data_IF_161241630784
#
_entry.id   IF_161241630784
#
_cell.length_a   1.000
_cell.length_b   1.000
_cell.length_c   1.000
_cell.angle_alpha   90.00
_cell.angle_beta   90.00
_cell.angle_gamma   90.00
#
_symmetry.space_group_name_H-M   'P 1'
#
loop_
_entity.id
_entity.type
_entity.pdbx_description
1 polymer ?
#
# COMPACT_ATOMS: atom_id res chain seq x y z
N UNK A 1 -1.10 -55.21 0.57
CA UNK A 1 -0.34 -54.13 0.74
C UNK A 1 -1.25 -52.67 0.32
N UNK A 2 -2.28 -52.46 0.21
CA UNK A 2 -2.65 -51.62 -0.58
C UNK A 2 -3.13 -50.03 1.12
N UNK A 3 -3.24 -50.71 1.87
CA UNK A 3 -3.81 -49.78 3.23
C UNK A 3 -2.51 -48.62 3.82
N UNK A 4 -1.20 -49.29 3.14
CA UNK A 4 -0.27 -48.06 4.28
C UNK A 4 0.22 -47.13 2.96
N UNK A 5 0.06 -47.02 2.08
CA UNK A 5 0.36 -45.89 1.04
C UNK A 5 -1.37 -45.33 0.88
N UNK A 6 -2.06 -45.58 1.26
CA UNK A 6 -3.27 -43.85 1.33
C UNK A 6 -3.30 -43.13 2.61
N UNK A 7 -2.74 -44.37 4.04
CA UNK A 7 -2.88 -43.45 5.57
C UNK A 7 -1.15 -42.41 5.18
N UNK A 8 -0.34 -43.12 4.62
CA UNK A 8 0.84 -42.10 3.97
C UNK A 8 0.41 -40.57 3.19
N UNK A 9 -0.03 -40.91 2.44
CA UNK A 9 -0.43 -39.76 1.75
C UNK A 9 -2.16 -38.61 2.48
N UNK A 10 -2.92 -39.17 2.80
CA UNK A 10 -3.52 -38.30 4.18
C UNK A 10 -2.67 -37.69 5.06
N UNK A 11 -1.60 -38.44 5.77
CA UNK A 11 -0.76 -37.81 6.71
C UNK A 11 0.33 -36.93 6.29
N UNK A 12 0.39 -36.76 5.10
CA UNK A 12 1.37 -35.93 4.29
C UNK A 12 0.74 -34.88 3.85
N UNK A 13 -0.64 -34.89 3.42
CA UNK A 13 -1.82 -33.95 2.93
C UNK A 13 -1.99 -33.52 3.73
N UNK A 14 -2.19 -33.85 5.31
CA UNK A 14 -2.85 -33.01 6.35
C UNK A 14 -1.42 -32.21 6.35
N UNK A 15 -0.34 -32.35 6.52
CA UNK A 15 1.37 -31.96 7.25
C UNK A 15 1.29 -30.79 6.44
N UNK A 16 1.03 -30.79 5.02
CA UNK A 16 1.06 -29.71 4.36
C UNK A 16 0.10 -28.67 4.09
N UNK A 17 -1.05 -29.26 4.96
CA UNK A 17 -2.14 -28.28 5.37
C UNK A 17 -1.74 -27.54 6.58
N UNK A 18 -1.28 -28.26 7.18
CA UNK A 18 -0.77 -27.52 8.78
C UNK A 18 0.43 -26.73 8.61
N UNK A 19 1.37 -26.93 7.61
CA UNK A 19 2.52 -25.83 7.18
C UNK A 19 1.82 -24.79 6.19
N UNK A 20 1.48 -24.67 5.63
CA UNK A 20 0.56 -23.95 4.58
C UNK A 20 -0.49 -22.63 5.83
N UNK A 21 -0.70 -23.36 6.97
CA UNK A 21 -1.43 -22.33 7.86
C UNK A 21 -0.52 -21.56 8.89
N UNK A 22 0.81 -22.10 8.86
CA UNK A 22 1.77 -22.11 9.85
C UNK A 22 2.55 -20.91 9.18
N UNK A 23 2.91 -20.80 7.76
CA UNK A 23 3.61 -19.78 6.99
C UNK A 23 3.95 -18.90 7.29
N UNK A 24 3.51 -17.76 8.33
CA UNK A 24 3.43 -17.21 8.93
C UNK A 24 4.09 -16.83 10.16
N UNK A 25 4.00 -18.23 10.96
CA UNK A 25 4.68 -17.85 12.02
C UNK A 25 6.32 -18.48 12.02
N UNK A 26 6.36 -19.28 10.53
CA UNK A 26 7.81 -19.98 10.05
C UNK A 26 8.02 -18.71 9.62
N UNK A 27 7.71 -17.87 8.97
CA UNK A 27 8.42 -16.41 8.76
C UNK A 27 8.82 -16.06 9.74
N UNK A 28 7.96 -15.53 11.06
CA UNK A 28 8.07 -14.89 11.81
C UNK A 28 9.70 -15.13 12.72
N UNK A 29 9.47 -16.99 13.00
CA UNK A 29 10.69 -17.49 12.98
C UNK A 29 12.27 -17.29 13.07
N UNK A 30 12.12 -17.40 11.42
CA UNK A 30 13.45 -17.34 10.29
C UNK A 30 13.51 -15.22 10.00
N UNK A 31 12.46 -14.24 10.88
CA UNK A 31 13.07 -13.02 10.43
C UNK A 31 13.94 -12.70 11.97
N UNK A 32 13.83 -13.51 12.83
CA UNK A 32 14.14 -13.76 14.31
C UNK A 32 15.72 -13.95 14.29
N UNK A 33 15.90 -15.28 13.61
CA UNK A 33 17.10 -16.40 13.11
C UNK A 33 17.98 -15.43 12.72
N UNK A 34 17.61 -14.62 10.94
CA UNK A 34 17.83 -13.43 10.76
C UNK A 34 18.34 -12.08 11.46
N UNK A 35 17.85 -11.79 12.78
CA UNK A 35 17.90 -10.22 13.28
C UNK A 35 18.74 -10.91 14.23
N UNK A 36 19.16 -12.71 14.76
CA UNK A 36 20.31 -13.08 15.92
C UNK A 36 21.16 -13.29 15.28
N UNK A 37 21.08 -12.88 13.70
CA UNK A 37 22.60 -13.49 13.31
C UNK A 37 22.42 -15.14 12.96
N UNK A 38 21.47 -15.57 13.25
CA UNK A 38 21.81 -17.28 13.46
C UNK A 38 21.40 -18.05 11.66
N UNK A 39 22.37 -17.80 10.78
CA UNK A 39 22.41 -17.91 9.73
C UNK A 39 22.46 -19.38 9.19
N UNK A 40 22.74 -20.50 10.33
CA UNK A 40 22.16 -21.66 9.77
C UNK A 40 20.41 -21.96 10.05
N UNK A 41 19.58 -21.79 11.47
CA UNK A 41 18.11 -21.54 11.53
C UNK A 41 18.07 -21.06 10.66
N UNK A 42 18.29 -19.69 9.64
CA UNK A 42 17.99 -18.73 8.69
C UNK A 42 17.44 -19.49 7.87
N UNK A 43 18.89 -20.28 7.72
CA UNK A 43 19.03 -21.07 5.60
C UNK A 43 17.64 -22.13 5.94
N UNK A 44 17.60 -22.90 6.80
CA UNK A 44 16.46 -24.06 7.40
C UNK A 44 15.59 -24.09 7.30
N UNK A 45 14.77 -22.82 7.73
CA UNK A 45 13.71 -22.22 8.22
C UNK A 45 13.31 -21.32 6.33
N UNK A 46 14.15 -20.91 5.85
CA UNK A 46 14.23 -20.54 4.04
C UNK A 46 13.86 -21.73 3.36
N UNK A 47 14.55 -23.14 3.14
CA UNK A 47 14.38 -23.87 2.38
C UNK A 47 13.03 -24.19 2.73
N UNK A 48 13.14 -24.25 4.06
CA UNK A 48 11.12 -25.24 4.59
C UNK A 48 10.17 -24.24 3.65
N UNK A 49 10.02 -22.97 4.04
CA UNK A 49 8.94 -21.66 3.37
C UNK A 49 8.88 -22.03 2.00
N UNK A 50 10.49 -22.23 1.25
CA UNK A 50 10.36 -22.26 -0.59
C UNK A 50 9.42 -22.55 -0.82
N UNK A 51 9.39 -24.36 0.12
CA UNK A 51 8.50 -25.13 -0.33
C UNK A 51 7.07 -24.48 -0.62
N UNK A 52 6.64 -24.38 0.24
CA UNK A 52 5.07 -23.62 0.28
C UNK A 52 4.89 -22.16 -0.49
N UNK A 53 6.01 -21.21 -0.58
CA UNK A 53 5.90 -19.87 -0.91
C UNK A 53 5.76 -19.95 -2.70
N UNK A 54 4.75 -19.43 -3.26
CA UNK A 54 4.41 -19.28 -4.49
C UNK A 54 3.98 -18.12 -4.96
N UNK A 55 4.25 -17.67 -6.09
CA UNK A 55 4.08 -15.93 -6.67
C UNK A 55 2.65 -15.99 -6.88
N UNK A 56 1.89 -17.08 -7.39
CA UNK A 56 0.73 -17.20 -7.75
C UNK A 56 -0.09 -18.11 -6.93
N UNK A 57 0.05 -18.07 -5.73
CA UNK A 57 -0.67 -19.29 -4.84
C UNK A 57 -1.62 -18.23 -4.34
N UNK A 58 -2.30 -18.59 -3.09
CA UNK A 58 -3.29 -17.73 -2.46
C UNK A 58 -2.46 -16.51 -2.00
N UNK A 59 -3.30 -16.12 -1.05
CA UNK A 59 -2.84 -14.92 -0.52
C UNK A 59 -1.39 -14.68 0.81
N UNK A 60 -1.79 -15.86 1.54
CA UNK A 60 -0.69 -16.57 2.17
C UNK A 60 0.60 -17.10 1.59
N UNK A 61 0.49 -17.44 0.49
CA UNK A 61 1.82 -18.12 -0.17
C UNK A 61 2.64 -16.68 -0.85
N UNK A 62 1.64 -16.05 -1.50
CA UNK A 62 1.97 -14.91 -2.21
C UNK A 62 2.75 -13.51 -1.38
N UNK A 63 2.15 -13.69 0.06
CA UNK A 63 2.72 -12.58 0.60
C UNK A 63 3.84 -13.48 1.56
N UNK A 64 4.23 -14.99 1.79
CA UNK A 64 5.33 -15.69 1.92
C UNK A 64 6.52 -15.22 0.74
N UNK A 65 6.09 -15.82 -0.74
CA UNK A 65 7.07 -15.48 -1.40
C UNK A 65 7.81 -14.15 -1.22
N UNK A 66 7.03 -12.86 -1.48
CA UNK A 66 7.48 -11.74 -0.76
C UNK A 66 8.36 -11.41 -0.08
N UNK A 67 8.30 -11.97 1.47
CA UNK A 67 9.00 -11.70 2.66
C UNK A 67 10.02 -12.70 2.57
N UNK A 68 10.07 -14.11 2.09
CA UNK A 68 11.31 -15.00 2.08
C UNK A 68 12.15 -14.08 1.00
N UNK A 69 11.49 -13.65 -0.12
CA UNK A 69 12.73 -13.10 -1.21
C UNK A 69 13.61 -11.81 -0.62
N UNK A 70 12.84 -10.73 0.26
CA UNK A 70 13.44 -9.91 1.00
C UNK A 70 14.06 -10.58 2.04
N UNK A 71 13.95 -11.31 2.68
CA UNK A 71 15.05 -12.32 3.93
C UNK A 71 16.51 -12.63 3.31
N UNK A 72 16.28 -13.44 2.40
CA UNK A 72 17.51 -13.95 1.37
C UNK A 72 18.47 -12.91 0.99
N UNK A 73 17.80 -11.72 0.19
CA UNK A 73 18.17 -10.76 0.00
C UNK A 73 19.07 -10.17 1.35
N UNK A 74 18.41 -9.77 2.14
CA UNK A 74 19.05 -9.24 3.24
C UNK A 74 19.90 -10.29 3.69
N UNK A 75 20.07 -11.58 3.71
CA UNK A 75 21.47 -12.34 3.94
C UNK A 75 22.37 -12.64 3.16
N UNK A 76 21.96 -12.23 2.05
CA UNK A 76 22.81 -11.67 1.03
C UNK A 76 23.78 -10.47 0.74
N UNK A 77 22.89 -9.78 1.51
CA UNK A 77 23.80 -8.03 1.18
C UNK A 77 23.63 -7.66 0.26
N UNK A 78 22.37 -8.12 -0.70
CA UNK A 78 22.27 -7.51 -2.02
C UNK A 78 20.46 -6.54 -2.19
N UNK A 79 20.12 -6.37 -0.38
CA UNK A 79 19.02 -5.62 -1.00
C UNK A 79 18.34 -4.37 -1.83
N UNK A 80 19.84 -3.65 -1.67
CA UNK A 80 19.67 -2.32 -2.47
C UNK A 80 19.81 -2.77 -4.26
N UNK A 81 20.82 -3.70 -4.50
CA UNK A 81 20.73 -3.97 -5.79
C UNK A 81 19.57 -4.28 -6.18
N UNK A 82 18.63 -5.40 -5.93
CA UNK A 82 17.49 -5.89 -5.98
C UNK A 82 16.58 -4.91 -6.04
N UNK A 83 16.39 -4.17 -5.33
CA UNK A 83 15.35 -3.26 -5.10
C UNK A 83 15.84 -2.17 -6.30
N UNK A 84 17.05 -1.51 -6.45
CA UNK A 84 17.03 -0.79 -7.73
C UNK A 84 16.92 -1.49 -8.86
N UNK A 85 16.89 -2.38 -9.64
CA UNK A 85 16.69 -3.64 -10.31
C UNK A 85 15.20 -3.49 -10.42
N UNK A 86 14.52 -3.71 -9.60
CA UNK A 86 12.99 -3.78 -9.34
C UNK A 86 12.49 -2.49 -9.79
N UNK A 87 12.87 -1.64 -9.40
CA UNK A 87 12.29 0.02 -10.00
C UNK A 87 12.51 0.57 -11.15
N UNK A 88 13.88 -0.26 -12.01
CA UNK A 88 14.00 0.06 -13.23
C UNK A 88 13.12 -1.11 -14.47
N UNK A 89 11.76 -1.61 -13.64
CA UNK A 89 11.60 -2.66 -14.42
C UNK A 89 10.54 -1.67 -15.02
N UNK A 90 10.53 -1.72 -16.50
CA UNK A 90 9.35 -1.17 -17.52
C UNK A 90 8.56 -2.42 -17.16
N UNK A 91 7.15 -1.72 -16.73
CA UNK A 91 6.13 -2.56 -16.81
C UNK A 91 5.07 -2.23 -18.13
N UNK A 92 4.69 -3.10 -18.78
CA UNK A 92 3.54 -1.68 -19.80
C UNK A 92 2.60 -1.17 -19.16
N UNK A 93 2.27 0.01 -20.20
CA UNK A 93 0.95 0.87 -19.91
C UNK A 93 -0.69 -0.21 -19.99
N UNK A 94 -0.54 -1.00 -20.76
CA UNK A 94 -1.79 -2.34 -21.07
C UNK A 94 -1.86 -3.13 -19.87
N UNK A 95 -0.54 -3.65 -18.97
CA UNK A 95 -0.64 -4.56 -18.01
C UNK A 95 -0.86 -3.67 -16.79
N UNK A 96 -0.49 -2.36 -16.59
CA UNK A 96 -0.38 -1.42 -15.55
C UNK A 96 -2.47 -0.85 -15.33
N UNK A 97 -2.71 -0.82 -15.97
CA UNK A 97 -4.74 0.12 -16.52
C UNK A 97 -5.01 -2.05 -15.90
N UNK A 98 -4.41 -3.11 -16.81
CA UNK A 98 -5.23 -4.17 -15.90
C UNK A 98 -5.24 -4.63 -14.42
N UNK A 99 -4.04 -4.08 -14.13
CA UNK A 99 -3.58 -4.02 -12.68
C UNK A 99 -4.03 -3.38 -12.22
N UNK A 100 -4.57 -2.03 -12.33
CA UNK A 100 -5.20 -1.03 -11.55
C UNK A 100 -6.86 -1.48 -11.99
N UNK A 101 -7.17 -1.82 -12.44
CA UNK A 101 -8.74 -2.07 -12.75
C UNK A 101 -8.90 -3.32 -11.74
N UNK A 102 -8.12 -4.07 -11.94
CA UNK A 102 -8.12 -5.32 -10.86
C UNK A 102 -8.22 -5.27 -9.59
N UNK A 103 -7.18 -4.14 -8.86
CA UNK A 103 -7.20 -3.57 -7.43
C UNK A 103 -8.20 -2.37 -7.53
N UNK A 104 -8.86 -1.71 -7.93
CA UNK A 104 -10.12 -0.99 -7.55
C UNK A 104 -11.05 -2.00 -7.56
N UNK A 105 -11.44 -2.41 -8.17
CA UNK A 105 -12.63 -3.66 -8.19
C UNK A 105 -12.65 -4.29 -7.08
N UNK A 106 -10.93 -4.74 -6.64
CA UNK A 106 -11.33 -5.45 -5.42
C UNK A 106 -11.24 -5.08 -4.37
N UNK A 107 -10.42 -4.05 -4.13
CA UNK A 107 -9.85 -3.45 -2.85
C UNK A 107 -10.52 -1.57 -2.65
N UNK A 108 -10.97 -1.39 -1.59
CA UNK A 108 -11.25 0.27 -1.39
C UNK A 108 -10.65 0.95 -0.99
N UNK A 109 -9.29 1.09 -0.63
CA UNK A 109 -8.52 1.90 0.10
C UNK A 109 -8.22 2.88 -1.14
N UNK A 110 -7.67 2.79 -2.49
CA UNK A 110 -7.48 4.14 -3.28
C UNK A 110 -8.47 4.79 -3.83
N UNK A 111 -9.84 3.92 -3.68
CA UNK A 111 -11.29 4.90 -4.45
C UNK A 111 -11.30 5.54 -3.47
N UNK A 112 -11.32 4.98 -1.91
CA UNK A 112 -11.76 6.03 -0.74
C UNK A 112 -11.13 7.29 -0.82
N UNK A 113 -9.79 7.42 -1.10
CA UNK A 113 -8.70 8.06 -0.88
C UNK A 113 -8.84 9.21 -1.82
N UNK A 114 -8.98 8.51 -3.63
CA UNK A 114 -9.37 9.30 -4.88
C UNK A 114 -10.42 10.50 -4.41
N UNK A 115 -11.48 9.96 -3.56
CA UNK A 115 -12.92 10.47 -3.02
C UNK A 115 -12.73 11.66 -2.12
N UNK A 116 -12.58 11.24 -1.29
CA UNK A 116 -11.83 12.40 -0.18
C UNK A 116 -10.70 13.67 -0.75
N UNK A 117 -9.90 13.05 -1.46
CA UNK A 117 -9.14 14.03 -1.84
C UNK A 117 -9.74 15.02 -3.05
N UNK A 118 -10.13 14.35 -3.99
CA UNK A 118 -10.85 14.43 -5.30
C UNK A 118 -11.88 15.90 -4.62
N UNK A 119 -12.67 16.13 -3.84
CA UNK A 119 -13.49 16.96 -2.90
C UNK A 119 -12.84 17.82 -1.96
N UNK A 120 -11.72 17.49 -1.18
CA UNK A 120 -10.90 18.11 -0.52
C UNK A 120 -10.15 19.45 -1.50
N UNK A 121 -9.97 18.95 -3.01
CA UNK A 121 -9.39 19.98 -4.14
C UNK A 121 -9.88 20.79 -4.06
N UNK A 122 -11.54 20.04 -4.84
CA UNK A 122 -12.47 20.79 -5.03
C UNK A 122 -13.26 21.84 -4.34
N UNK A 123 -13.15 21.57 -2.87
CA UNK A 123 -13.57 22.77 -1.97
C UNK A 123 -13.05 24.00 -1.98
N UNK A 124 -11.09 23.33 -1.86
CA UNK A 124 -10.27 24.84 -1.69
C UNK A 124 -10.16 25.29 -3.21
N UNK A 125 -10.16 24.55 -4.01
CA UNK A 125 -9.94 25.35 -5.15
C UNK A 125 -11.14 25.78 -6.09
N UNK A 126 -12.44 26.14 -5.26
CA UNK A 126 -13.72 27.03 -5.42
C UNK A 126 -13.37 28.51 -5.73
N UNK A 127 -13.81 28.84 -7.51
CA UNK A 127 -13.93 30.41 -7.53
C UNK A 127 -12.13 30.54 -8.29
N UNK A 128 -11.24 29.78 -7.75
CA UNK A 128 -9.85 30.10 -8.43
C UNK A 128 -9.76 30.55 -10.35
N UNK A 129 -9.38 31.40 -10.70
CA UNK A 129 -9.34 31.77 -11.76
C UNK A 129 -8.02 30.32 -12.81
N UNK A 130 -7.05 29.92 -11.70
CA UNK A 130 -5.99 29.15 -11.86
C UNK A 130 -5.74 28.02 -10.99
N UNK A 131 -5.61 26.91 -11.44
CA UNK A 131 -5.07 25.86 -10.65
C UNK A 131 -4.23 25.54 -11.18
N UNK A 132 -2.87 24.88 -10.07
CA UNK A 132 -2.18 24.01 -10.36
C UNK A 132 -1.94 22.95 -9.05
N UNK A 133 -2.05 21.50 -9.44
CA UNK A 133 -1.91 20.66 -9.18
C UNK A 133 -0.09 20.00 -9.13
N UNK A 134 -0.05 19.21 -7.76
CA UNK A 134 1.56 19.10 -8.32
C UNK A 134 1.16 17.39 -7.44
N UNK A 135 1.76 16.12 -8.18
CA UNK A 135 1.60 14.76 -7.89
C UNK A 135 2.59 13.70 -7.56
N UNK A 136 2.94 14.11 -6.10
CA UNK A 136 3.99 13.01 -5.80
C UNK A 136 4.02 11.23 -5.94
N UNK A 137 2.79 11.27 -6.60
CA UNK A 137 1.99 9.57 -6.70
C UNK A 137 1.15 9.62 -7.69
N UNK A 138 1.89 10.44 -9.12
CA UNK A 138 1.02 10.43 -10.13
C UNK A 138 1.04 8.49 -10.76
N UNK A 139 0.01 8.20 -10.45
CA UNK A 139 0.01 6.63 -10.97
C UNK A 139 -0.22 6.71 -12.66
N UNK A 140 -0.97 6.31 -13.32
CA UNK A 140 -1.58 6.22 -14.45
C UNK A 140 -2.84 7.46 -14.10
N UNK A 141 -2.24 8.56 -13.76
CA UNK A 141 -3.20 9.49 -13.93
C UNK A 141 -4.95 9.17 -13.57
N UNK A 142 -4.99 7.80 -13.40
CA UNK A 142 -6.60 7.76 -13.03
C UNK A 142 -7.57 8.70 -12.19
N UNK A 143 -6.91 9.72 -11.21
CA UNK A 143 -7.71 9.97 -10.34
C UNK A 143 -8.36 11.25 -11.19
N UNK A 144 -7.45 11.85 -11.62
CA UNK A 144 -7.25 13.42 -12.57
C UNK A 144 -9.02 13.30 -13.39
N UNK A 145 -8.83 12.17 -13.98
CA UNK A 145 -10.57 13.12 -15.35
C UNK A 145 -11.52 13.08 -14.20
N UNK A 146 -11.80 12.41 -12.93
CA UNK A 146 -13.28 12.78 -11.82
C UNK A 146 -12.70 14.50 -11.65
N UNK A 147 -11.62 14.69 -11.25
CA UNK A 147 -11.37 16.25 -11.13
C UNK A 147 -11.40 16.89 -12.24
N UNK A 148 -11.17 16.96 -13.42
CA UNK A 148 -10.97 17.73 -14.81
C UNK A 148 -12.83 18.01 -14.74
N UNK A 149 -13.46 16.31 -14.78
CA UNK A 149 -14.45 16.91 -14.55
C UNK A 149 -15.56 17.45 -13.87
N UNK A 150 -15.42 17.11 -12.52
CA UNK A 150 -15.54 18.31 -11.42
C UNK A 150 -15.42 19.83 -11.98
N UNK A 151 -14.56 20.26 -12.05
CA UNK A 151 -14.55 21.49 -12.47
C UNK A 151 -14.79 22.39 -13.72
N UNK A 152 -15.05 21.38 -14.87
CA UNK A 152 -15.33 21.49 -15.56
C UNK A 152 -17.51 22.37 -15.11
N UNK A 153 -17.56 22.09 -14.32
CA UNK A 153 -19.17 22.42 -13.93
C UNK A 153 -19.22 23.58 -13.10
N UNK A 154 -17.67 24.01 -12.29
CA UNK A 154 -17.88 25.26 -11.98
C UNK A 154 -18.63 26.44 -12.55
N UNK A 155 -20.16 27.15 -11.53
CA UNK A 155 -20.69 28.33 -12.05
C UNK A 155 -19.71 29.55 -12.80
N UNK A 156 -18.99 29.93 -12.35
CA UNK A 156 -17.76 31.01 -12.95
C UNK A 156 -16.67 30.41 -14.03
N UNK A 157 -17.09 28.75 -14.67
CA UNK A 157 -16.38 28.25 -15.57
C UNK A 157 -15.23 27.57 -15.11
N UNK A 158 -14.46 26.50 -15.90
CA UNK A 158 -13.29 26.13 -15.56
C UNK A 158 -11.87 26.49 -15.16
N UNK A 159 -11.19 26.46 -14.15
CA UNK A 159 -9.67 27.21 -14.06
C UNK A 159 -8.94 26.66 -15.12
N UNK A 160 -7.99 27.50 -15.35
CA UNK A 160 -7.21 27.04 -16.14
C UNK A 160 -6.18 26.14 -15.23
N UNK A 161 -6.14 24.86 -15.75
CA UNK A 161 -5.49 23.74 -14.88
C UNK A 161 -4.25 23.54 -15.41
N UNK A 162 -2.82 23.24 -14.63
CA UNK A 162 -2.05 22.46 -14.67
C UNK A 162 -2.07 21.15 -13.53
N UNK A 163 -1.56 20.17 -14.55
CA UNK A 163 -0.96 19.01 -13.53
C UNK A 163 0.31 18.42 -13.46
N UNK A 164 0.87 18.59 -12.86
CA UNK A 164 2.65 17.97 -12.78
C UNK A 164 2.78 17.12 -11.74
N UNK A 165 3.04 15.51 -12.54
CA UNK A 165 3.25 14.32 -11.44
C UNK A 165 4.70 13.35 -11.81
N UNK A 166 5.10 12.61 -10.68
CA UNK A 166 5.92 12.19 -10.74
C UNK A 166 5.40 10.88 -10.41
N UNK A 167 6.25 9.89 -11.53
CA UNK A 167 5.95 8.17 -11.51
C UNK A 167 5.74 7.52 -10.34
N UNK A 168 5.17 7.07 -9.45
CA UNK A 168 5.24 5.72 -8.76
C UNK A 168 4.66 4.57 -9.41
N UNK A 169 5.09 3.34 -9.64
CA UNK A 169 4.31 2.41 -10.14
C UNK A 169 4.12 0.80 -9.32
N UNK A 170 2.86 0.79 -9.47
CA UNK A 170 1.83 -0.47 -9.42
C UNK A 170 1.75 -1.55 -8.15
N UNK A 171 0.73 -1.80 -7.72
CA UNK A 171 0.80 -2.60 -6.70
C UNK A 171 1.04 -3.74 -5.87
N UNK A 172 0.64 -4.76 -6.79
CA UNK A 172 1.39 -6.06 -5.79
C UNK A 172 2.71 -6.53 -6.27
N UNK A 173 3.06 -6.89 -7.00
CA UNK A 173 4.58 -6.78 -7.35
C UNK A 173 5.82 -6.15 -7.24
N UNK A 174 5.17 -4.69 -7.65
CA UNK A 174 6.23 -3.91 -7.91
C UNK A 174 5.93 -2.47 -6.60
N UNK A 175 4.84 -2.42 -6.13
CA UNK A 175 4.52 -2.07 -4.70
C UNK A 175 4.56 -2.94 -3.39
N UNK A 176 3.95 -3.97 -3.46
CA UNK A 176 3.82 -4.43 -2.23
C UNK A 176 5.14 -5.56 -2.01
N UNK A 177 6.03 -6.17 -3.18
CA UNK A 177 6.79 -7.25 -3.24
C UNK A 177 8.04 -5.95 -2.87
N UNK A 178 8.23 -4.52 -3.28
CA UNK A 178 8.95 -3.90 -3.73
C UNK A 178 9.09 -3.39 -2.39
N UNK A 179 7.97 -2.78 -1.98
CA UNK A 179 8.18 -2.07 -0.20
C UNK A 179 8.55 -3.10 0.46
N UNK A 180 8.24 -4.49 0.50
CA UNK A 180 8.77 -6.02 1.25
C UNK A 180 10.55 -5.63 1.20
N UNK A 181 10.65 -5.78 -0.05
CA UNK A 181 11.97 -5.65 -0.23
C UNK A 181 13.32 -4.60 0.03
N UNK A 182 12.57 -3.31 -0.21
CA UNK A 182 13.20 -2.24 0.34
C UNK A 182 13.49 -2.31 2.17
N UNK A 183 12.29 -2.43 3.06
CA UNK A 183 12.02 -2.48 4.37
C UNK A 183 12.79 -3.45 4.96
N UNK A 184 12.72 -4.34 4.47
CA UNK A 184 13.61 -6.08 5.06
C UNK A 184 15.26 -5.70 4.31
N UNK A 185 15.41 -5.75 3.03
CA UNK A 185 16.42 -5.65 2.83
C UNK A 185 17.65 -4.65 2.97
N UNK A 186 16.88 -3.70 2.81
CA UNK A 186 17.92 -2.49 2.48
C UNK A 186 17.99 -1.44 3.96
N UNK A 187 19.33 -0.83 4.12
CA UNK A 187 19.46 -0.48 5.49
C UNK A 187 19.98 1.19 5.56
N UNK A 188 19.39 1.70 6.73
CA UNK A 188 20.02 2.98 6.97
C UNK A 188 19.16 3.54 5.54
N UNK A 189 20.43 4.47 4.90
CA UNK A 189 20.05 5.44 3.65
C UNK A 189 19.61 4.78 2.37
N UNK A 190 19.71 3.47 2.40
CA UNK A 190 18.75 2.29 1.07
C UNK A 190 17.64 2.25 1.13
N UNK A 191 17.63 1.93 2.76
CA UNK A 191 15.61 2.14 2.88
C UNK A 191 14.86 3.29 2.83
N UNK A 192 14.49 3.52 1.93
CA UNK A 192 13.47 5.16 1.45
C UNK A 192 12.01 4.57 1.66
N UNK A 193 11.89 2.84 1.92
CA UNK A 193 10.35 3.12 2.87
C UNK A 193 10.51 3.34 4.03
N UNK A 194 9.60 4.37 4.68
CA UNK A 194 9.52 4.68 5.98
C UNK A 194 8.62 4.33 7.00
N UNK A 195 7.33 3.71 6.26
CA UNK A 195 5.79 4.40 7.04
C UNK A 195 6.02 4.67 8.46
N UNK A 196 5.09 5.74 8.83
CA UNK A 196 5.57 6.65 9.78
C UNK A 196 3.30 6.32 9.95
N UNK A 197 3.54 6.25 11.57
CA UNK A 197 1.81 6.70 12.10
C UNK A 197 1.24 7.86 11.54
N UNK A 198 0.18 7.84 11.14
CA UNK A 198 -0.75 9.29 11.38
C UNK A 198 -0.53 10.02 12.19
N UNK A 199 -0.21 9.64 13.52
CA UNK A 199 0.26 10.80 14.82
C UNK A 199 1.89 11.19 14.56
N UNK A 200 2.46 10.13 14.10
CA UNK A 200 3.78 11.25 13.62
C UNK A 200 3.76 12.32 13.02
N UNK A 201 2.85 11.85 11.70
CA UNK A 201 2.73 12.64 10.46
C UNK A 201 2.29 13.92 10.77
N UNK A 202 0.72 14.13 11.93
CA UNK A 202 0.13 15.28 12.57
C UNK A 202 1.24 15.89 13.53
N UNK A 203 2.53 15.87 13.88
CA UNK A 203 3.70 16.13 14.80
C UNK A 203 4.28 16.66 13.82
N UNK A 204 4.79 15.89 12.63
CA UNK A 204 5.43 16.61 11.48
C UNK A 204 5.03 17.67 10.70
N UNK A 205 3.61 17.44 10.49
CA UNK A 205 2.78 18.76 9.64
C UNK A 205 2.55 20.46 10.30
N UNK A 206 2.73 19.96 11.82
CA UNK A 206 2.19 20.89 12.94
C UNK A 206 3.89 21.33 12.82
N UNK A 207 5.19 20.91 13.13
CA UNK A 207 6.15 21.81 13.14
C UNK A 207 6.43 22.61 11.91
N UNK A 208 5.91 21.77 10.62
CA UNK A 208 6.20 22.23 9.40
C UNK A 208 5.20 23.71 9.28
N UNK A 209 4.65 24.17 10.01
CA UNK A 209 3.73 25.41 9.98
C UNK A 209 2.52 25.09 9.39
N UNK A 210 2.32 23.82 9.10
CA UNK A 210 1.13 23.62 8.51
C UNK A 210 -0.25 23.26 9.45
N UNK A 211 -1.58 24.00 8.84
CA UNK A 211 -2.14 23.55 9.96
C UNK A 211 -3.47 22.66 9.34
N UNK A 212 -3.83 21.48 10.34
CA UNK A 212 -4.90 20.52 9.46
C UNK A 212 -6.37 21.77 9.33
N UNK A 213 -6.81 21.48 7.89
CA UNK A 213 -8.04 21.94 7.82
C UNK A 213 -9.41 20.83 7.99
N UNK A 214 -10.42 21.18 8.56
CA UNK A 214 -11.71 21.03 9.18
C UNK A 214 -12.46 19.74 7.92
N UNK A 215 -11.89 18.41 8.39
CA UNK A 215 -12.88 17.07 7.50
C UNK A 215 -14.59 17.40 7.65
N UNK A 216 -14.85 17.85 6.44
CA UNK A 216 -16.15 18.30 6.06
C UNK A 216 -16.96 16.80 5.98
N UNK A 217 -18.11 17.08 6.57
CA UNK A 217 -18.99 15.28 6.70
C UNK A 217 -19.48 14.95 5.86
N UNK A 218 -19.47 15.93 4.97
CA UNK A 218 -20.49 15.51 2.96
C UNK A 218 -19.37 14.42 1.86
N UNK A 219 -18.17 14.87 2.66
CA UNK A 219 -16.84 13.93 2.10
C UNK A 219 -17.20 12.46 2.91
N UNK A 220 -17.03 12.73 4.35
CA UNK A 220 -17.47 11.54 5.12
C UNK A 220 -18.50 10.53 4.77
N UNK A 221 -19.58 11.61 4.58
CA UNK A 221 -20.97 10.70 4.57
C UNK A 221 -20.66 9.74 2.96
N UNK A 222 -19.98 10.57 1.92
CA UNK A 222 -20.00 9.87 0.54
C UNK A 222 -18.97 8.93 0.47
N UNK A 223 -17.67 8.93 1.52
CA UNK A 223 -16.83 7.67 1.85
C UNK A 223 -17.50 6.48 2.29
N UNK A 224 -18.39 7.02 3.30
CA UNK A 224 -18.84 5.69 4.28
C UNK A 224 -20.15 4.98 3.14
N UNK A 225 -20.88 6.14 2.32
CA UNK A 225 -21.82 5.66 1.43
C UNK A 225 -21.33 4.58 0.51
N UNK A 226 -20.21 4.79 -0.15
CA UNK A 226 -19.24 3.96 -1.22
C UNK A 226 -18.80 2.86 -0.41
N UNK A 227 -17.95 2.59 0.79
CA UNK A 227 -17.70 1.55 1.29
C UNK A 227 -19.17 0.71 1.71
N UNK A 228 -20.30 0.48 1.17
CA UNK A 228 -20.98 -0.33 1.60
C UNK A 228 -21.15 -1.14 0.67
N UNK A 229 -20.56 -0.80 -0.81
CA UNK A 229 -20.48 -1.97 -1.85
C UNK A 229 -18.84 -2.76 -1.67
N UNK A 230 -18.18 -2.78 -0.13
CA UNK A 230 -17.32 -3.47 0.25
C UNK A 230 -17.30 -4.26 1.08
N UNK A 231 -16.32 -5.34 1.35
CA UNK A 231 -16.54 -6.50 2.68
C UNK A 231 -16.47 -5.31 3.65
N UNK A 232 -17.38 -6.22 4.51
CA UNK A 232 -17.64 -5.94 6.25
C UNK A 232 -16.47 -5.40 7.08
N UNK A 233 -15.32 -6.40 6.86
CA UNK A 233 -14.00 -5.82 7.65
C UNK A 233 -13.51 -4.90 6.94
N UNK A 234 -13.77 -4.19 6.04
CA UNK A 234 -13.04 -2.99 5.51
C UNK A 234 -13.92 -1.72 6.46
N UNK A 235 -13.53 -0.64 7.35
CA UNK A 235 -13.86 0.03 7.77
C UNK A 235 -13.41 1.27 7.62
N UNK A 236 -14.38 2.52 7.96
CA UNK A 236 -13.66 4.19 7.19
C UNK A 236 -14.51 4.43 9.18
N UNK A 237 -13.19 5.01 9.31
CA UNK A 237 -13.32 5.82 10.54
C UNK A 237 -12.67 6.86 11.11
N UNK A 238 -13.19 8.21 12.06
CA UNK A 238 -12.67 9.43 11.81
C UNK A 238 -11.97 9.38 13.00
N UNK A 239 -10.79 10.10 13.19
CA UNK A 239 -10.05 10.55 14.42
C UNK A 239 -9.99 12.38 14.28
N UNK A 240 -10.61 13.16 14.86
CA UNK A 240 -10.35 14.73 14.46
C UNK A 240 -10.63 14.70 13.19
N UNK A 241 -9.62 15.29 12.80
CA UNK A 241 -9.88 15.53 10.98
C UNK A 241 -9.23 15.09 10.39
N UNK A 242 -8.93 13.49 10.36
CA UNK A 242 -8.45 12.09 9.77
C UNK A 242 -9.34 11.56 9.52
N UNK A 243 -9.40 10.69 8.42
CA UNK A 243 -10.06 9.55 7.57
C UNK A 243 -9.52 8.33 7.96
N UNK A 244 -9.91 7.56 8.41
CA UNK A 244 -8.88 6.58 8.78
C UNK A 244 -9.06 5.44 7.97
N UNK A 245 -8.98 4.24 7.50
CA UNK A 245 -9.22 3.19 6.62
C UNK A 245 -8.44 1.76 6.94
N UNK A 246 -9.26 0.99 7.65
CA UNK A 246 -9.17 -0.07 8.24
C UNK A 246 -9.39 -1.22 7.47
N UNK A 247 -8.66 -2.20 8.16
CA UNK A 247 -8.77 -4.09 7.67
C UNK A 247 -8.78 -4.60 8.39
N UNK A 248 -9.85 -4.93 8.96
CA UNK A 248 -9.44 -6.34 10.32
C UNK A 248 -9.30 -6.03 11.51
N UNK A 249 -9.61 -4.42 11.69
CA UNK A 249 -8.86 -3.51 13.29
C UNK A 249 -7.55 -3.23 12.77
N UNK A 250 -7.52 -3.48 11.87
CA UNK A 250 -5.55 -2.34 11.76
C UNK A 250 -5.75 -1.32 10.64
N UNK A 251 -5.34 -0.47 10.40
CA UNK A 251 -5.46 0.96 10.16
C UNK A 251 -4.12 0.67 9.42
N UNK A 252 -4.87 0.74 7.68
CA UNK A 252 -3.51 0.99 6.81
C UNK A 252 -3.58 2.19 6.35
N UNK A 253 -4.83 3.20 6.05
CA UNK A 253 -4.07 4.66 5.18
C UNK A 253 -5.08 5.25 6.34
N UNK A 254 -4.46 6.46 6.48
CA UNK A 254 -4.66 7.69 6.72
C UNK A 254 -4.98 8.89 6.24
N UNK A 255 -5.57 9.81 5.75
CA UNK A 255 -5.63 10.50 4.97
C UNK A 255 -6.51 11.96 6.18
N UNK A 256 -5.84 13.18 5.34
CA UNK A 256 -6.12 14.23 6.14
C UNK A 256 -5.76 15.64 4.78
N UNK A 257 -6.22 16.71 5.28
CA UNK A 257 -5.93 18.00 4.17
C UNK A 257 -5.11 19.11 5.28
N UNK A 258 -4.21 19.80 4.63
CA UNK A 258 -3.45 21.10 5.08
C UNK A 258 -3.43 21.77 4.26
N UNK A 259 -3.24 23.42 5.19
CA UNK A 259 -3.27 24.43 4.56
C UNK A 259 -1.28 24.89 5.44
N UNK A 260 -0.70 25.38 4.15
CA UNK A 260 0.24 26.36 4.75
C UNK A 260 -0.34 27.38 5.67
N UNK A 261 0.25 28.25 6.56
CA UNK A 261 -0.10 28.61 7.23
C UNK A 261 1.19 30.10 7.52
N UNK A 262 2.19 29.29 6.43
CA UNK A 262 3.69 30.43 6.19
C UNK A 262 3.39 31.73 5.97
N UNK A 263 2.54 32.49 5.92
CA UNK A 263 1.93 34.16 5.42
C UNK A 263 1.44 34.64 6.76
N UNK A 264 1.93 34.15 8.21
CA UNK A 264 1.77 34.73 9.37
C UNK A 264 3.03 35.59 10.18
N UNK A 265 4.57 35.43 9.44
CA UNK A 265 5.17 35.67 9.66
C UNK A 265 6.25 37.36 8.68
#
# INVERSE_FOLDING_TARGET
MFGSKWSRSQKARGRNRRELADLRGLLTQCSQAVASFDSRIANELLKRIRDYSLSYGNGTQTMAHYFLNALEARLAGTGTTLYAALSTRRTSAAEMLKAYQAYVTACPFHQMSNTFENKSIGNVSSGVARLHIVDFGILYVFQWPCIIQGLSYHSGGPPKLRITGEERLLFEREVIGREAMNVIACEVTERVERPETYKQWQVRNQRAVFRQLLLKQDIMEEVRTKKLSYHKDFVVGEDGNWILQDWKGRIIYALSCWKSDQYKQ
#
